data_IF_106098372595
#
_entry.id   IF_106098372595
#
_cell.length_a   1.000
_cell.length_b   1.000
_cell.length_c   1.000
_cell.angle_alpha   90.00
_cell.angle_beta   90.00
_cell.angle_gamma   90.00
#
_symmetry.space_group_name_H-M   'P 1'
#
loop_
_entity.id
_entity.type
_entity.pdbx_description
1 polymer ?
#
# COMPACT_ATOMS: atom_id res chain seq x y z
N UNK A 1 -0.88 -11.02 -4.62
CA UNK A 1 0.17 -10.45 -4.94
C UNK A 1 0.94 -10.66 -3.29
N UNK A 2 0.59 -12.20 -2.47
CA UNK A 2 1.57 -12.08 -1.26
C UNK A 2 1.34 -13.88 -0.95
N UNK A 3 2.70 -14.23 -1.10
CA UNK A 3 3.31 -15.95 -0.90
C UNK A 3 3.33 -16.61 0.37
N UNK A 4 3.14 -17.32 1.20
CA UNK A 4 3.95 -17.63 2.15
C UNK A 4 5.32 -17.25 1.73
N UNK A 5 5.77 -17.40 3.31
CA UNK A 5 7.46 -16.40 3.40
C UNK A 5 7.13 -15.31 3.03
N UNK A 6 6.34 -14.43 2.34
CA UNK A 6 6.80 -12.85 2.30
C UNK A 6 6.28 -11.91 3.00
N UNK A 7 7.93 -11.27 2.86
CA UNK A 7 7.53 -10.32 4.29
C UNK A 7 7.10 -9.18 4.28
N UNK A 8 6.58 -8.17 4.89
CA UNK A 8 5.53 -7.32 5.05
C UNK A 8 5.98 -6.69 6.36
N UNK A 9 5.99 -5.43 5.96
CA UNK A 9 5.81 -4.61 7.33
C UNK A 9 4.37 -3.91 8.09
N UNK A 10 4.25 -4.18 8.54
CA UNK A 10 3.16 -3.82 9.93
C UNK A 10 2.87 -2.43 10.76
N UNK A 11 1.98 -1.69 10.35
CA UNK A 11 1.72 -0.82 11.16
C UNK A 11 0.69 -0.68 12.35
N UNK A 12 0.09 -0.14 13.53
CA UNK A 12 -0.33 -0.20 14.48
C UNK A 12 -1.99 0.68 13.82
N UNK A 13 -3.27 0.09 13.89
CA UNK A 13 -4.35 0.09 13.50
C UNK A 13 -5.80 -1.07 13.41
N UNK A 14 -6.79 -0.05 14.11
CA UNK A 14 -7.41 -1.12 14.38
C UNK A 14 -8.68 -1.04 13.36
N UNK A 15 -9.17 -2.25 12.94
CA UNK A 15 -10.20 -2.03 11.80
C UNK A 15 -11.58 -2.49 12.68
N UNK A 16 -12.35 -1.36 12.49
CA UNK A 16 -13.37 -0.89 13.22
C UNK A 16 -14.48 -2.41 13.35
N UNK A 17 -14.68 -3.26 12.45
CA UNK A 17 -15.10 -3.77 12.56
C UNK A 17 -15.30 -5.52 12.66
N UNK A 18 -14.00 -5.43 12.86
CA UNK A 18 -13.03 -7.08 12.78
C UNK A 18 -12.34 -7.07 14.52
N UNK A 19 -13.15 -7.95 15.19
CA UNK A 19 -12.07 -7.79 16.93
C UNK A 19 -11.41 -8.93 16.53
N UNK A 20 -10.07 -8.48 16.93
CA UNK A 20 -8.80 -8.79 16.72
C UNK A 20 -7.72 -8.37 15.77
N UNK A 21 -8.47 -7.98 14.96
CA UNK A 21 -6.91 -6.84 13.90
C UNK A 21 -7.35 -5.79 13.90
N UNK A 22 -5.92 -5.92 14.78
CA UNK A 22 -5.67 -4.59 15.64
C UNK A 22 -4.22 -3.82 14.43
N UNK A 23 -4.29 -4.35 13.58
CA UNK A 23 -2.92 -4.19 12.43
C UNK A 23 -2.97 -3.94 10.82
N UNK A 24 -2.43 -3.09 10.72
CA UNK A 24 -2.56 -2.95 9.09
C UNK A 24 -1.45 -3.18 7.94
N UNK A 25 -0.91 -3.49 6.63
CA UNK A 25 -0.12 -4.36 6.42
C UNK A 25 0.36 -2.58 5.97
N UNK A 26 1.40 -2.07 5.70
CA UNK A 26 1.91 -1.35 4.91
C UNK A 26 2.05 -1.64 3.37
N UNK A 27 1.83 -1.05 2.57
CA UNK A 27 1.35 -1.21 0.96
C UNK A 27 2.44 -0.75 0.28
N UNK A 28 3.15 -0.97 -0.44
CA UNK A 28 4.41 -0.14 -1.31
C UNK A 28 5.84 -0.29 -0.76
N UNK A 29 5.78 -1.66 0.75
CA UNK A 29 7.09 -1.60 1.40
C UNK A 29 7.45 -2.90 1.19
N UNK A 30 8.42 -3.59 1.33
CA UNK A 30 8.93 -5.19 0.89
C UNK A 30 8.41 -5.85 0.19
N UNK A 31 8.12 -7.46 0.22
CA UNK A 31 7.18 -7.75 -0.70
C UNK A 31 5.70 -7.13 -1.16
N UNK A 32 5.36 -6.49 -0.03
CA UNK A 32 3.94 -5.89 -0.47
C UNK A 32 3.64 -4.86 -1.31
N UNK A 33 3.48 -5.02 -2.56
CA UNK A 33 2.94 -4.41 -4.00
C UNK A 33 2.26 -3.28 -3.54
N UNK A 34 2.41 -2.37 -4.27
CA UNK A 34 1.27 -1.01 -4.24
C UNK A 34 -0.03 -1.00 -4.73
N UNK A 35 -1.29 -0.69 -4.75
CA UNK A 35 -2.23 -0.95 -5.46
C UNK A 35 -1.91 0.12 -6.76
N UNK A 36 -2.27 -0.33 -7.88
CA UNK A 36 -2.15 -0.08 -9.29
C UNK A 36 -3.35 0.75 -9.79
N UNK A 37 -3.09 1.83 -10.75
CA UNK A 37 -3.75 2.99 -10.77
C UNK A 37 -4.35 3.59 -9.90
N UNK A 38 -4.16 3.61 -8.51
CA UNK A 38 -4.71 4.54 -7.42
C UNK A 38 -4.75 6.10 -7.69
N UNK A 39 -4.93 7.17 -8.40
CA UNK A 39 -4.64 8.21 -8.40
C UNK A 39 -4.97 9.08 -7.09
N UNK A 40 -5.60 8.86 -6.21
CA UNK A 40 -6.05 9.59 -5.29
C UNK A 40 -6.04 9.06 -3.51
N UNK A 41 -5.28 9.44 -2.59
CA UNK A 41 -4.50 8.95 -1.25
C UNK A 41 -3.52 7.64 -1.58
N UNK A 42 -2.80 8.44 -2.80
CA UNK A 42 -1.56 6.72 -3.67
C UNK A 42 -0.49 6.74 -2.23
N UNK A 43 -0.04 7.69 -1.31
CA UNK A 43 0.83 7.72 -0.26
C UNK A 43 0.29 6.46 0.61
N UNK A 44 -1.11 6.20 0.74
CA UNK A 44 -1.46 5.10 1.99
C UNK A 44 -1.31 3.77 0.98
N UNK A 45 -1.21 3.62 -0.62
CA UNK A 45 -1.80 2.58 -1.30
C UNK A 45 -0.28 2.13 -2.17
N UNK A 46 0.84 2.58 -1.70
CA UNK A 46 1.82 2.45 -1.96
C UNK A 46 2.23 2.54 -3.60
N UNK A 47 1.18 3.90 -4.14
CA UNK A 47 0.92 3.65 -5.27
C UNK A 47 1.64 5.50 -6.37
N UNK A 48 2.81 4.92 -6.64
CA UNK A 48 3.63 5.97 -7.37
C UNK A 48 2.99 7.09 -8.02
N UNK A 49 3.53 8.24 -8.35
CA UNK A 49 2.97 9.10 -9.17
C UNK A 49 3.03 9.14 -10.50
N UNK A 50 1.87 8.32 -11.24
CA UNK A 50 1.97 8.49 -12.62
C UNK A 50 2.55 9.88 -13.41
N UNK A 51 3.91 9.84 -14.17
CA UNK A 51 4.10 10.93 -14.36
C UNK A 51 3.18 11.32 -16.03
N UNK A 52 2.73 11.97 -15.82
CA UNK A 52 2.11 12.80 -17.34
C UNK A 52 2.94 13.08 -18.06
N UNK A 53 2.99 12.50 -19.27
CA UNK A 53 4.58 12.98 -20.34
C UNK A 53 4.32 14.61 -20.48
N UNK A 54 3.58 15.09 -20.08
CA UNK A 54 3.76 16.87 -20.38
C UNK A 54 4.51 18.19 -19.24
N UNK A 55 5.10 17.00 -18.23
CA UNK A 55 6.22 18.37 -17.47
C UNK A 55 7.60 18.22 -17.72
N UNK A 56 7.89 18.06 -19.25
CA UNK A 56 9.42 18.29 -19.19
C UNK A 56 9.08 19.52 -20.79
N UNK A 57 9.28 20.39 -20.32
CA UNK A 57 9.08 22.07 -21.30
C UNK A 57 10.55 22.74 -20.71
#
# INVERSE_FOLDING_TARGET
NLQEHSVVLVRGGRVKDLPGVKYHVVRGSLDSAGVEKRNKSRSKYGAKRPKKEGATS
#
